data_IF_706842002577
#
_entry.id   IF_706842002577
#
_cell.length_a   1.000
_cell.length_b   1.000
_cell.length_c   1.000
_cell.angle_alpha   90.00
_cell.angle_beta   90.00
_cell.angle_gamma   90.00
#
_symmetry.space_group_name_H-M   'P 1'
#
loop_
_entity.id
_entity.type
_entity.pdbx_description
1 polymer ?
#
# COMPACT_ATOMS: atom_id res chain seq x y z
N UNK A 1 -0.62 -3.14 8.75
CA UNK A 1 -1.64 -2.26 8.12
C UNK A 1 -2.72 -3.17 8.63
N UNK A 2 -4.39 -2.80 8.71
CA UNK A 2 -5.01 -4.13 9.03
C UNK A 2 -6.35 -3.68 9.00
N UNK A 3 -7.44 -4.62 8.10
CA UNK A 3 -8.81 -4.70 7.78
C UNK A 3 -10.05 -5.24 9.16
N UNK A 4 -10.78 -4.39 9.44
CA UNK A 4 -11.65 -5.04 10.16
C UNK A 4 -13.46 -4.97 9.44
N UNK A 5 -13.83 -6.35 9.36
CA UNK A 5 -15.61 -6.61 8.84
C UNK A 5 -16.22 -6.31 10.81
N UNK A 6 -16.98 -5.29 10.51
CA UNK A 6 -18.28 -4.55 11.41
C UNK A 6 -19.36 -6.11 11.13
N UNK A 7 -19.60 -6.81 10.00
CA UNK A 7 -20.80 -7.56 10.26
C UNK A 7 -20.16 -9.63 10.24
N UNK A 8 -19.04 -9.62 10.15
CA UNK A 8 -18.59 -10.89 10.76
C UNK A 8 -17.53 -10.37 11.51
N UNK A 9 -17.48 -9.64 12.18
CA UNK A 9 -16.42 -9.47 13.20
C UNK A 9 -15.06 -10.11 13.35
N UNK A 10 -14.89 -9.79 12.24
CA UNK A 10 -13.06 -10.06 12.15
C UNK A 10 -12.34 -9.58 11.72
N UNK A 11 -11.34 -9.49 11.83
CA UNK A 11 -9.76 -8.84 11.74
C UNK A 11 -8.69 -9.33 11.24
N UNK A 12 -8.24 -8.95 10.10
CA UNK A 12 -7.70 -9.02 9.26
C UNK A 12 -6.02 -8.45 10.06
N UNK A 13 -4.80 -8.70 10.12
CA UNK A 13 -4.37 -7.87 10.40
C UNK A 13 -2.73 -8.75 9.82
N UNK A 14 -2.04 -7.40 8.54
CA UNK A 14 -0.76 -7.61 8.00
C UNK A 14 0.25 -7.03 8.30
N UNK A 15 1.48 -7.56 8.27
CA UNK A 15 2.53 -6.69 8.14
C UNK A 15 3.37 -5.91 6.70
N UNK A 16 3.01 -4.51 6.47
CA UNK A 16 3.50 -4.24 5.64
C UNK A 16 5.09 -3.37 5.72
N UNK A 17 5.91 -3.53 4.98
CA UNK A 17 6.78 -3.14 4.88
C UNK A 17 7.18 -2.38 3.29
N UNK A 18 7.55 -1.20 3.30
CA UNK A 18 8.03 -0.40 2.28
C UNK A 18 9.60 0.20 2.36
N UNK A 19 9.53 0.12 1.02
CA UNK A 19 11.30 0.22 1.11
C UNK A 19 11.47 1.16 -0.45
N UNK A 20 12.48 2.25 -0.44
CA UNK A 20 12.67 3.13 -0.95
C UNK A 20 13.48 2.35 -1.98
N UNK A 21 13.15 2.46 -3.80
CA UNK A 21 14.46 2.58 -4.22
C UNK A 21 14.51 3.31 -5.77
N UNK A 22 16.03 3.30 -6.71
CA UNK A 22 15.92 4.19 -7.51
C UNK A 22 13.90 4.27 -8.71
N UNK A 23 13.64 5.17 -8.59
CA UNK A 23 12.22 5.34 -9.32
C UNK A 23 11.42 4.73 -8.73
N UNK A 24 11.07 4.37 -7.74
CA UNK A 24 9.80 4.13 -7.06
C UNK A 24 9.59 3.31 -5.29
N UNK A 25 8.90 2.98 -5.16
CA UNK A 25 9.00 2.46 -3.50
C UNK A 25 8.55 1.06 -4.17
N UNK A 26 8.69 0.19 -3.25
CA UNK A 26 8.43 -1.82 -3.50
C UNK A 26 7.58 -1.77 -1.95
N UNK A 27 6.54 -2.09 -1.88
CA UNK A 27 5.66 -2.67 -1.28
C UNK A 27 6.34 -4.38 -0.82
N UNK A 28 5.69 -4.55 0.56
CA UNK A 28 5.87 -5.71 1.32
C UNK A 28 4.73 -6.25 1.87
N UNK A 29 3.67 -7.23 1.83
CA UNK A 29 2.80 -7.58 2.78
C UNK A 29 2.90 -8.52 3.09
N UNK A 30 2.74 -9.03 4.36
CA UNK A 30 2.83 -10.47 4.90
C UNK A 30 1.68 -10.47 5.89
N UNK A 31 1.41 -11.72 5.82
CA UNK A 31 0.11 -12.02 7.59
C UNK A 31 1.21 -12.61 8.13
N UNK A 32 1.03 -12.31 10.08
CA UNK A 32 1.68 -13.09 10.80
C UNK A 32 0.98 -14.19 11.10
N UNK A 33 -0.30 -14.14 10.44
CA UNK A 33 -1.04 -15.40 10.79
C UNK A 33 -1.56 -16.51 9.64
N UNK A 34 -0.73 -16.29 8.62
CA UNK A 34 -0.22 -17.12 6.98
C UNK A 34 0.58 -16.81 6.47
N UNK A 35 1.88 -17.49 6.53
CA UNK A 35 3.18 -17.68 5.95
C UNK A 35 2.99 -17.57 4.70
N UNK A 36 2.05 -18.15 3.98
CA UNK A 36 1.62 -18.40 2.73
C UNK A 36 1.52 -17.19 2.55
N UNK A 37 0.45 -16.46 2.67
CA UNK A 37 0.46 -15.02 2.19
C UNK A 37 1.41 -14.06 2.07
N UNK A 38 1.48 -13.69 0.81
CA UNK A 38 2.55 -12.73 0.24
C UNK A 38 2.48 -11.80 -0.53
N UNK A 39 2.30 -10.57 -0.75
CA UNK A 39 2.33 -9.77 -1.80
C UNK A 39 3.19 -8.64 -1.81
N UNK A 40 3.94 -8.47 -2.92
CA UNK A 40 4.66 -7.46 -3.76
C UNK A 40 4.55 -7.28 -4.51
N UNK A 41 4.71 -5.44 -4.68
CA UNK A 41 4.58 -4.85 -5.78
C UNK A 41 5.58 -3.81 -5.83
N UNK A 42 5.32 -2.83 -6.71
CA UNK A 42 6.46 -1.50 -6.78
C UNK A 42 4.86 -0.47 -7.07
N UNK A 43 5.09 0.74 -6.33
CA UNK A 43 4.64 1.94 -6.49
C UNK A 43 5.60 2.60 -7.83
N UNK A 44 5.32 3.35 -8.81
CA UNK A 44 6.25 3.83 -9.94
C UNK A 44 5.83 5.42 -9.66
N UNK A 45 6.34 5.96 -9.58
CA UNK A 45 5.95 7.60 -9.89
C UNK A 45 6.15 7.51 -11.32
N UNK A 46 5.10 8.46 -11.77
CA UNK A 46 4.71 8.51 -12.96
C UNK A 46 4.33 10.27 -13.39
N UNK A 47 4.32 11.15 -12.38
CA UNK A 47 4.54 12.51 -12.96
C UNK A 47 4.17 13.22 -11.92
N UNK A 48 4.72 14.12 -11.71
CA UNK A 48 4.30 15.72 -10.60
C UNK A 48 3.70 16.76 -11.20
N UNK A 49 2.08 16.59 -10.98
CA UNK A 49 1.74 18.17 -11.42
C UNK A 49 1.38 18.34 -10.28
N UNK A 50 1.09 19.91 -10.20
CA UNK A 50 0.87 21.00 -9.41
C UNK A 50 1.12 20.07 -7.57
N UNK A 51 2.10 19.89 -7.03
CA UNK A 51 2.45 19.29 -6.37
C UNK A 51 1.99 17.73 -5.89
N UNK A 52 1.03 17.47 -6.52
CA UNK A 52 0.61 15.85 -6.55
C UNK A 52 1.63 15.11 -7.00
N UNK A 53 1.72 14.08 -6.47
CA UNK A 53 2.34 13.33 -6.63
C UNK A 53 1.74 12.20 -7.59
N UNK A 54 1.25 11.63 -8.78
CA UNK A 54 0.44 10.03 -9.32
C UNK A 54 1.81 9.05 -8.91
N UNK A 55 1.06 7.60 -8.71
CA UNK A 55 2.21 6.63 -8.57
C UNK A 55 1.44 5.68 -9.71
N UNK A 56 1.56 4.53 -9.62
CA UNK A 56 0.63 3.45 -10.46
C UNK A 56 1.47 2.60 -9.74
N UNK A 57 0.20 1.33 -9.34
CA UNK A 57 0.91 -0.21 -8.66
C UNK A 57 1.14 -1.16 -9.88
N UNK A 58 2.37 -1.52 -9.84
CA UNK A 58 2.87 -3.06 -10.43
C UNK A 58 2.87 -4.42 -9.31
N UNK A 59 2.39 -5.69 -9.79
CA UNK A 59 2.60 -6.09 -8.96
C UNK A 59 3.38 -7.12 -9.18
N UNK A 60 4.50 -7.47 -8.09
CA UNK A 60 6.02 -8.50 -8.54
C UNK A 60 5.61 -9.64 -8.07
N UNK A 61 5.18 -9.60 -6.90
CA UNK A 61 5.16 -11.37 -6.68
C UNK A 61 3.88 -11.38 -5.82
N UNK A 62 2.74 -11.99 -5.91
CA UNK A 62 1.74 -12.57 -5.13
C UNK A 62 1.56 -13.70 -5.03
N UNK A 63 1.02 -14.57 -3.90
CA UNK A 63 0.45 -15.39 -3.10
C UNK A 63 -0.57 -15.55 -2.29
N UNK A 64 -1.89 -15.46 -2.19
CA UNK A 64 -2.85 -16.09 -1.51
C UNK A 64 -3.81 -17.19 -1.46
N UNK A 65 -3.18 -17.89 -0.97
CA UNK A 65 -4.56 -19.41 -0.86
C UNK A 65 -5.42 -18.85 -0.23
N UNK A 66 -5.85 -18.21 0.44
CA UNK A 66 -7.10 -18.02 1.07
C UNK A 66 -7.99 -16.94 0.27
N UNK A 67 -8.98 -16.99 -0.54
CA UNK A 67 -9.84 -15.93 -0.99
C UNK A 67 -11.09 -15.27 -0.30
N UNK A 68 -11.47 -14.51 -0.60
CA UNK A 68 -12.52 -13.63 0.20
C UNK A 68 -12.17 -12.48 1.15
N UNK A 69 -10.85 -12.43 1.45
CA UNK A 69 -10.32 -11.10 2.07
C UNK A 69 -10.52 -9.58 1.74
N UNK A 70 -10.37 -8.44 2.73
CA UNK A 70 -10.79 -7.63 2.35
C UNK A 70 -9.46 -7.31 1.90
N UNK A 71 -8.45 -7.31 2.34
CA UNK A 71 -6.99 -7.08 1.68
C UNK A 71 -7.21 -7.13 0.26
N UNK A 72 -7.76 -7.78 -0.26
CA UNK A 72 -8.06 -8.29 -2.20
C UNK A 72 -8.73 -7.16 -2.50
N UNK A 73 -9.81 -6.84 -2.09
CA UNK A 73 -10.28 -5.11 -2.64
C UNK A 73 -9.25 -3.89 -2.62
N UNK A 74 -8.47 -3.41 -1.68
CA UNK A 74 -7.16 -2.62 -1.61
C UNK A 74 -6.33 -3.07 -2.67
N UNK A 75 -6.29 -4.90 -2.52
CA UNK A 75 -5.05 -4.50 -3.68
C UNK A 75 -5.34 -4.83 -5.10
N UNK A 76 -6.72 -4.65 -5.38
CA UNK A 76 -7.40 -4.20 -6.54
C UNK A 76 -7.94 -2.97 -6.62
N UNK A 77 -7.85 -2.31 -5.88
CA UNK A 77 -7.90 -0.67 -6.35
C UNK A 77 -6.42 -0.23 -6.15
N UNK A 78 -5.48 -1.19 -5.90
CA UNK A 78 -3.80 -0.07 -5.77
C UNK A 78 -3.67 -0.68 -7.35
N UNK A 79 -3.94 -2.03 -7.92
CA UNK A 79 -3.55 -2.29 -9.08
C UNK A 79 -4.40 -1.64 -10.44
N UNK A 80 -5.47 -1.33 -10.46
CA UNK A 80 -6.26 -0.69 -11.54
C UNK A 80 -6.59 1.19 -11.58
N UNK A 81 -6.06 1.60 -9.96
CA UNK A 81 -6.01 3.04 -10.18
C UNK A 81 -4.75 4.09 -9.58
N UNK A 82 -5.00 5.10 -10.51
CA UNK A 82 -3.50 6.08 -9.78
C UNK A 82 -3.65 6.39 -8.80
N UNK A 83 -2.95 6.32 -7.96
CA UNK A 83 -2.37 6.60 -6.56
C UNK A 83 -2.38 7.97 -6.64
N UNK A 84 -3.05 9.05 -5.87
CA UNK A 84 -2.32 10.42 -5.96
C UNK A 84 -1.68 10.89 -4.39
N UNK A 85 -0.75 10.89 -4.48
CA UNK A 85 -0.08 11.50 -3.11
C UNK A 85 0.51 12.83 -2.58
N UNK A 86 -0.09 13.37 -2.08
CA UNK A 86 0.74 14.95 -1.61
C UNK A 86 1.98 14.87 -0.72
N UNK A 87 2.75 15.42 -1.00
CA UNK A 87 4.04 15.51 0.12
C UNK A 87 3.55 17.12 1.16
N UNK A 88 3.54 16.47 2.60
CA UNK A 88 3.78 17.57 3.14
C UNK A 88 4.65 17.25 4.63
N UNK A 89 4.77 18.04 5.05
CA UNK A 89 6.16 17.94 6.38
C UNK A 89 5.14 18.16 8.13
N UNK A 90 5.26 17.23 8.51
CA UNK A 90 4.49 17.34 10.10
C UNK A 90 6.10 17.38 11.11
N UNK A 91 5.79 18.20 11.66
CA UNK A 91 7.30 18.34 12.88
C UNK A 91 8.65 18.32 12.23
N UNK A 92 8.53 18.78 10.80
CA UNK A 92 10.03 18.46 9.95
C UNK A 92 9.95 17.31 9.65
N UNK A 93 9.48 16.09 9.66
CA UNK A 93 9.26 14.85 8.60
C UNK A 93 8.69 14.82 7.34
N UNK A 94 9.06 14.60 6.65
CA UNK A 94 8.10 14.79 5.56
C UNK A 94 7.82 13.28 5.84
N UNK A 95 6.15 13.51 4.96
CA UNK A 95 5.17 12.74 4.93
C UNK A 95 4.56 12.57 3.55
N UNK A 96 4.67 11.49 2.93
CA UNK A 96 3.70 11.73 1.95
C UNK A 96 2.07 10.81 2.10
N UNK A 97 0.97 11.68 1.85
CA UNK A 97 -0.46 11.66 2.05
C UNK A 97 -1.14 10.74 1.18
N UNK A 98 -1.92 9.92 0.88
CA UNK A 98 -2.67 9.60 -0.27
C UNK A 98 -4.33 10.03 0.16
N UNK A 99 -5.28 10.67 -0.89
CA UNK A 99 -6.55 10.30 -0.89
C UNK A 99 -7.06 9.22 -0.14
N UNK A 100 -6.38 8.04 -0.04
CA UNK A 100 -6.78 6.55 -0.17
C UNK A 100 -6.38 6.66 1.63
N UNK A 101 -6.10 7.51 2.84
CA UNK A 101 -5.64 7.21 3.57
C UNK A 101 -4.37 6.75 4.16
N UNK A 102 -3.74 6.46 2.63
CA UNK A 102 -2.07 6.14 2.51
C UNK A 102 -1.16 7.18 3.07
N UNK A 103 -0.76 7.09 4.23
CA UNK A 103 0.99 7.76 4.57
C UNK A 103 1.83 6.85 4.99
N UNK A 104 3.12 7.72 4.04
CA UNK A 104 4.54 7.08 4.32
C UNK A 104 5.14 8.13 4.02
N UNK A 105 6.31 7.43 5.25
CA UNK A 105 7.07 8.40 6.02
C UNK A 105 8.47 7.92 6.04
N UNK A 106 9.17 8.62 6.26
CA UNK A 106 11.18 8.47 6.49
C UNK A 106 10.87 7.71 7.45
N UNK A 107 11.39 6.36 8.03
CA UNK A 107 11.59 5.94 9.27
C UNK A 107 13.06 6.34 10.09
#
# INVERSE_FOLDING_TARGET
MGFYDLLSQQKEIYDARITATQGGVISTITSPNDNRFIFKGKFTEQTTQNSQLSFSYSPIFFNNPTSGRMIEGFLDYLMHNTVFMTPMVVEGQPLLVGQSGIVLGEK
#
